data_IF_274646686492
#
_entry.id   IF_274646686492
#
_cell.length_a   1.000
_cell.length_b   1.000
_cell.length_c   1.000
_cell.angle_alpha   90.00
_cell.angle_beta   90.00
_cell.angle_gamma   90.00
#
_symmetry.space_group_name_H-M   'P 1'
#
loop_
_entity.id
_entity.type
_entity.pdbx_description
1 polymer ?
#
# COMPACT_ATOMS: atom_id res chain seq x y z
N UNK A 1 18.96 26.27 16.17
CA UNK A 1 17.91 25.13 16.21
C UNK A 1 18.71 23.54 15.48
N UNK A 2 19.47 23.04 15.64
CA UNK A 2 19.74 22.08 14.80
C UNK A 2 18.30 21.20 14.57
N UNK A 3 18.21 21.12 13.17
CA UNK A 3 16.81 20.51 12.35
C UNK A 3 16.63 19.22 12.42
N UNK A 4 15.83 18.82 13.20
CA UNK A 4 15.65 17.40 13.31
C UNK A 4 15.54 16.59 12.47
N UNK A 5 16.25 15.53 12.51
CA UNK A 5 16.45 14.99 11.02
C UNK A 5 15.03 14.02 11.09
N UNK A 6 14.72 13.43 9.46
CA UNK A 6 13.57 13.00 9.42
C UNK A 6 13.94 11.46 9.00
N UNK A 7 13.37 10.57 9.57
CA UNK A 7 13.71 9.14 9.06
C UNK A 7 12.37 9.02 8.28
N UNK A 8 12.70 8.43 6.93
CA UNK A 8 11.75 8.18 6.27
C UNK A 8 11.30 6.57 6.06
N UNK A 9 10.42 5.82 5.78
CA UNK A 9 10.22 4.45 5.37
C UNK A 9 9.62 4.32 3.93
N UNK A 10 10.23 3.74 2.67
CA UNK A 10 10.01 4.25 1.51
C UNK A 10 9.84 2.69 1.14
N UNK A 11 8.79 2.45 -0.01
CA UNK A 11 8.54 0.91 0.14
C UNK A 11 8.05 0.41 -1.43
N UNK A 12 8.88 0.08 -2.05
CA UNK A 12 8.73 0.03 -3.61
C UNK A 12 8.01 -0.66 -4.16
N UNK A 13 7.10 -0.75 -5.53
CA UNK A 13 6.10 -1.65 -5.82
C UNK A 13 7.16 -2.87 -6.05
N UNK A 14 6.13 -4.48 -5.97
CA UNK A 14 6.77 -5.53 -7.00
C UNK A 14 5.73 -6.48 -6.65
N UNK A 15 4.75 -5.94 -6.96
CA UNK A 15 3.39 -7.18 -6.84
C UNK A 15 3.26 -7.85 -6.13
N UNK A 16 3.77 -9.28 -6.11
CA UNK A 16 3.92 -10.49 -5.41
C UNK A 16 5.11 -10.46 -4.28
N UNK A 17 6.20 -9.53 -4.79
CA UNK A 17 7.80 -9.82 -3.74
C UNK A 17 7.39 -8.67 -2.65
N UNK A 18 6.51 -7.73 -2.40
CA UNK A 18 5.92 -7.32 -1.55
C UNK A 18 5.32 -8.12 -0.13
N UNK A 19 5.27 -9.48 -0.41
CA UNK A 19 4.83 -10.30 0.58
C UNK A 19 6.17 -10.36 1.73
N UNK A 20 7.41 -10.71 1.12
CA UNK A 20 8.61 -10.04 1.87
C UNK A 20 8.84 -9.21 2.64
N UNK A 21 8.41 -8.05 2.27
CA UNK A 21 8.34 -6.82 2.36
C UNK A 21 7.14 -6.72 3.40
N UNK A 22 6.19 -6.85 3.59
CA UNK A 22 4.90 -6.89 4.56
C UNK A 22 5.24 -8.09 5.64
N UNK A 23 6.48 -9.03 5.14
CA UNK A 23 6.79 -9.94 6.82
C UNK A 23 8.15 -9.54 7.25
N UNK A 24 8.45 -8.26 7.37
CA UNK A 24 9.38 -7.32 7.49
C UNK A 24 8.79 -6.38 8.10
N UNK A 25 7.74 -5.69 7.46
CA UNK A 25 6.64 -4.70 8.07
C UNK A 25 5.60 -5.32 9.64
N UNK A 26 5.20 -6.50 9.62
CA UNK A 26 4.59 -7.31 10.25
C UNK A 26 5.71 -7.60 11.88
N UNK A 27 7.34 -7.94 11.54
CA UNK A 27 7.95 -7.64 12.88
C UNK A 27 8.44 -6.29 13.21
N UNK A 28 8.26 -5.40 12.36
CA UNK A 28 8.03 -3.98 12.95
C UNK A 28 6.95 -3.99 14.06
N UNK A 29 5.61 -4.44 13.49
CA UNK A 29 4.66 -4.56 14.33
C UNK A 29 4.82 -4.95 15.87
N UNK A 30 5.31 -6.59 15.61
CA UNK A 30 5.34 -7.05 16.76
C UNK A 30 6.40 -6.59 17.57
N UNK A 31 7.69 -6.23 17.26
CA UNK A 31 8.46 -5.33 18.06
C UNK A 31 7.96 -4.24 18.35
N UNK A 32 6.92 -3.07 18.07
CA UNK A 32 6.98 -1.96 18.17
C UNK A 32 7.34 -0.93 17.59
N UNK A 33 8.24 -1.07 16.62
CA UNK A 33 9.17 -0.45 16.32
C UNK A 33 8.78 0.48 15.03
N UNK A 34 8.59 1.55 15.48
CA UNK A 34 7.93 2.59 14.64
C UNK A 34 8.69 4.56 14.50
N UNK A 35 10.00 4.39 13.95
CA UNK A 35 10.42 5.52 14.17
C UNK A 35 10.47 6.82 12.96
N UNK A 36 9.67 6.08 11.99
CA UNK A 36 9.58 7.05 10.67
C UNK A 36 8.20 8.27 11.17
N UNK A 37 8.92 9.23 10.07
CA UNK A 37 8.24 10.42 10.45
C UNK A 37 7.36 10.84 8.65
N UNK A 38 7.82 9.90 7.61
CA UNK A 38 7.64 9.81 7.06
C UNK A 38 7.24 8.78 6.27
N UNK A 39 6.20 8.44 5.55
CA UNK A 39 5.84 7.00 4.87
C UNK A 39 5.73 7.47 3.29
N UNK A 40 6.63 6.77 2.58
CA UNK A 40 5.89 6.65 0.65
C UNK A 40 5.87 4.75 0.35
N UNK A 41 5.24 4.71 -0.02
CA UNK A 41 4.24 3.43 -0.59
C UNK A 41 4.06 3.74 -2.75
N UNK A 42 4.64 2.40 -2.89
CA UNK A 42 4.18 2.20 -4.72
C UNK A 42 3.87 1.24 -5.31
N UNK A 43 2.59 1.31 -5.61
CA UNK A 43 1.68 -0.26 -5.91
C UNK A 43 1.60 -1.04 -4.56
N UNK A 44 2.23 -2.18 -4.91
CA UNK A 44 1.79 -3.10 -4.20
C UNK A 44 2.52 -3.47 -2.51
N UNK A 45 3.45 -2.26 -2.72
CA UNK A 45 4.43 -1.28 -1.79
C UNK A 45 3.62 -0.47 -0.51
N UNK A 46 2.96 0.29 -1.64
CA UNK A 46 1.68 1.42 -0.78
C UNK A 46 0.70 0.71 -0.52
N UNK A 47 0.26 -0.28 -0.67
CA UNK A 47 -0.88 -1.46 -0.30
C UNK A 47 -0.44 -2.06 1.47
N UNK A 48 0.76 -2.79 1.22
CA UNK A 48 1.47 -3.20 1.99
C UNK A 48 1.61 -2.49 3.14
N UNK A 49 2.33 -0.92 2.91
CA UNK A 49 2.84 -0.27 3.72
C UNK A 49 1.19 0.33 4.79
N UNK A 50 0.28 0.86 3.34
CA UNK A 50 -0.81 0.95 4.47
C UNK A 50 -1.74 0.20 5.48
N UNK A 51 -1.58 -1.37 4.90
CA UNK A 51 -1.92 -1.88 6.49
C UNK A 51 -1.08 -2.15 7.64
N UNK A 52 0.62 -1.54 7.29
CA UNK A 52 1.67 -1.64 8.35
C UNK A 52 1.13 -0.63 9.51
N UNK A 53 0.68 0.46 8.78
CA UNK A 53 0.55 2.10 9.19
C UNK A 53 -1.02 2.32 10.00
N UNK A 54 -1.73 0.81 9.40
CA UNK A 54 -3.15 0.85 9.78
C UNK A 54 -2.60 -0.28 11.29
N UNK A 55 -1.47 -0.37 11.67
CA UNK A 55 -1.14 -1.51 12.27
C UNK A 55 -2.10 -2.80 12.80
N UNK A 56 -2.56 -3.31 10.97
CA UNK A 56 -3.18 -4.97 10.95
C UNK A 56 -2.14 -5.73 10.53
N UNK A 57 -1.62 -6.63 11.96
CA UNK A 57 -1.20 -7.70 11.51
C UNK A 57 -1.25 -8.60 10.81
N UNK A 58 -0.53 -9.41 9.74
CA UNK A 58 -0.65 -10.07 8.63
C UNK A 58 -2.02 -9.87 7.76
N UNK A 59 -2.43 -8.89 7.73
CA UNK A 59 -3.20 -8.68 6.78
C UNK A 59 -3.14 -8.27 5.61
N UNK A 60 -1.66 -7.53 5.39
CA UNK A 60 -1.15 -7.79 3.80
C UNK A 60 -1.15 -9.04 3.30
N UNK A 61 -0.49 -10.10 4.34
CA UNK A 61 -0.25 -11.57 4.11
C UNK A 61 -1.26 -12.08 3.66
N UNK A 62 -2.65 -12.33 4.58
CA UNK A 62 -3.67 -12.92 3.98
C UNK A 62 -4.77 -12.40 2.72
N UNK A 63 -4.34 -10.80 2.65
CA UNK A 63 -4.75 -10.75 1.44
C UNK A 63 -3.84 -11.12 -0.21
N UNK A 64 -2.69 -11.31 0.17
CA UNK A 64 -1.46 -11.55 -0.91
C UNK A 64 -2.61 -13.14 -1.12
N UNK A 65 -1.94 -13.69 -0.20
CA UNK A 65 -2.80 -15.23 -0.15
C UNK A 65 -3.95 -15.62 -0.98
N UNK A 66 -5.22 -14.73 -0.57
CA UNK A 66 -6.52 -14.93 -0.55
C UNK A 66 -6.59 -14.80 -2.38
N UNK A 67 -5.81 -13.73 -3.17
CA UNK A 67 -5.90 -13.42 -3.93
C UNK A 67 -4.87 -13.81 -5.33
N UNK A 68 -3.95 -14.61 -4.56
CA UNK A 68 -2.63 -15.40 -5.41
C UNK A 68 -3.22 -16.24 -5.98
N UNK A 69 -4.05 -16.83 -5.41
CA UNK A 69 -5.27 -18.16 -6.10
C UNK A 69 -6.42 -17.83 -6.84
N UNK A 70 -6.83 -16.53 -6.80
CA UNK A 70 -8.17 -16.17 -7.68
C UNK A 70 -7.86 -15.34 -8.52
N UNK A 71 -8.30 -16.77 -9.45
CA UNK A 71 -8.51 -16.51 -11.25
C UNK A 71 -9.31 -15.44 -11.36
N UNK A 72 -9.65 -14.65 -11.01
CA UNK A 72 -10.62 -12.78 -11.57
C UNK A 72 -9.42 -11.91 -11.34
N UNK A 73 -8.30 -12.07 -10.02
CA UNK A 73 -7.06 -11.35 -10.12
C UNK A 73 -5.94 -11.69 -11.05
N UNK A 74 -5.60 -12.69 -11.16
CA UNK A 74 -4.65 -13.26 -12.19
C UNK A 74 -5.22 -13.85 -13.66
N UNK A 75 -5.07 -13.18 -14.54
CA UNK A 75 -5.33 -13.73 -15.95
C UNK A 75 -4.67 -13.67 -17.03
N UNK A 76 -4.23 -14.41 -17.67
CA UNK A 76 -3.87 -14.32 -19.37
C UNK A 76 -4.74 -13.46 -20.15
N UNK A 77 -5.99 -14.02 -20.20
CA UNK A 77 -7.10 -13.36 -21.12
C UNK A 77 -7.07 -11.48 -20.62
N UNK A 78 -6.31 -10.58 -19.89
CA UNK A 78 -6.55 -9.52 -19.02
C UNK A 78 -5.11 -8.99 -19.83
N UNK A 79 -3.69 -9.84 -20.07
CA UNK A 79 -2.73 -9.62 -20.49
C UNK A 79 -3.12 -8.64 -22.07
N UNK A 80 -3.91 -9.51 -22.77
CA UNK A 80 -4.38 -8.63 -23.79
C UNK A 80 -5.24 -7.78 -23.76
N UNK A 81 -5.60 -6.97 -22.71
CA UNK A 81 -6.28 -6.27 -22.32
C UNK A 81 -5.67 -4.69 -21.86
N UNK A 82 -6.52 -3.85 -22.21
CA UNK A 82 -6.22 -2.30 -21.65
C UNK A 82 -5.69 -2.79 -19.80
N UNK A 83 -6.48 -3.88 -19.36
CA UNK A 83 -6.49 -3.71 -17.63
C UNK A 83 -5.33 -4.52 -17.42
N UNK A 84 -4.38 -5.03 -18.09
CA UNK A 84 -2.85 -5.66 -17.82
C UNK A 84 -2.79 -6.82 -17.29
N UNK A 85 -2.12 -7.80 -16.83
CA UNK A 85 -2.12 -8.84 -16.04
C UNK A 85 -2.72 -9.24 -14.45
N UNK A 86 -3.01 -7.89 -13.97
CA UNK A 86 -3.06 -7.64 -12.99
C UNK A 86 -4.32 -7.00 -13.04
N UNK A 87 -5.85 -7.56 -12.07
CA UNK A 87 -6.86 -6.62 -12.01
C UNK A 87 -6.47 -6.11 -10.98
N UNK A 88 -6.18 -4.68 -10.72
CA UNK A 88 -6.23 -3.47 -9.24
C UNK A 88 -7.57 -3.03 -8.93
N UNK A 89 -8.45 -3.26 -9.77
CA UNK A 89 -9.83 -2.87 -9.17
C UNK A 89 -10.61 -3.95 -8.78
N UNK A 90 -10.34 -5.45 -8.77
CA UNK A 90 -10.71 -6.60 -8.60
C UNK A 90 -9.93 -6.46 -7.07
N UNK A 91 -8.18 -6.11 -7.00
CA UNK A 91 -7.52 -5.89 -5.98
C UNK A 91 -8.28 -5.70 -4.57
N UNK A 92 -8.36 -3.78 -4.88
CA UNK A 92 -9.16 -2.97 -4.49
C UNK A 92 -10.55 -2.81 -3.62
N UNK A 93 -11.14 -4.15 -4.71
CA UNK A 93 -12.74 -3.82 -4.09
C UNK A 93 -12.33 -5.50 -3.09
N UNK A 94 -11.36 -6.29 -3.55
CA UNK A 94 -11.44 -7.65 -2.68
C UNK A 94 -11.08 -6.72 -1.56
N UNK A 95 -10.03 -5.93 -1.36
CA UNK A 95 -9.70 -5.46 -0.21
C UNK A 95 -10.68 -4.86 0.68
N UNK A 96 -11.43 -4.04 0.11
CA UNK A 96 -11.76 -3.04 0.84
C UNK A 96 -13.21 -4.35 1.35
N UNK A 97 -13.88 -5.20 1.01
CA UNK A 97 -14.79 -6.31 1.13
C UNK A 97 -14.39 -6.98 2.22
N UNK A 98 -13.10 -7.53 2.19
CA UNK A 98 -12.25 -8.98 3.25
C UNK A 98 -11.53 -8.10 4.49
N UNK A 99 -10.90 -7.70 3.75
CA UNK A 99 -9.81 -6.63 4.20
C UNK A 99 -9.70 -5.32 4.68
N UNK A 100 -10.92 -4.63 5.47
CA UNK A 100 -11.18 -3.15 4.76
C UNK A 100 -9.97 -2.61 5.85
N UNK A 101 -9.18 -1.51 5.58
CA UNK A 101 -8.06 -0.65 6.24
C UNK A 101 -9.14 0.10 7.18
N UNK A 102 -8.34 0.18 8.55
CA UNK A 102 -8.24 0.99 9.74
C UNK A 102 -7.99 1.75 9.72
N UNK A 103 -9.46 2.98 9.27
CA UNK A 103 -8.78 4.42 8.76
C UNK A 103 -8.28 5.62 10.29
N UNK A 104 -9.21 4.80 11.08
CA UNK A 104 -8.91 5.28 12.68
C UNK A 104 -7.23 5.07 13.21
N UNK A 105 -6.92 3.86 12.99
CA UNK A 105 -5.47 3.63 12.65
C UNK A 105 -4.82 4.46 12.14
N UNK A 106 -4.56 4.26 10.96
CA UNK A 106 -4.60 5.06 9.78
C UNK A 106 -4.16 6.78 10.30
N UNK A 107 -5.50 7.58 10.58
CA UNK A 107 -5.35 8.77 11.11
C UNK A 107 -4.32 8.68 12.24
N UNK A 108 -4.28 7.87 13.34
CA UNK A 108 -3.89 7.95 14.37
C UNK A 108 -2.40 7.64 14.07
N UNK A 109 -2.02 6.51 13.73
CA UNK A 109 -0.41 6.16 13.12
C UNK A 109 0.38 7.39 12.18
N UNK A 110 -0.25 8.21 11.68
CA UNK A 110 0.20 9.19 10.71
C UNK A 110 0.25 10.40 10.95
N UNK A 111 -0.63 11.01 12.53
CA UNK A 111 -1.32 12.40 13.30
C UNK A 111 0.25 12.83 12.97
N UNK A 112 0.88 14.21 13.08
CA UNK A 112 2.13 14.60 12.35
C UNK A 112 2.98 13.83 11.80
N UNK A 113 3.03 13.11 10.91
CA UNK A 113 3.53 12.46 9.99
C UNK A 113 3.39 12.39 8.30
N UNK A 114 4.11 12.32 7.50
CA UNK A 114 3.69 12.33 6.04
C UNK A 114 3.13 10.84 5.79
N UNK A 115 2.30 11.07 4.83
CA UNK A 115 2.22 9.76 4.09
C UNK A 115 1.86 9.75 2.75
N UNK A 116 2.59 9.00 1.91
CA UNK A 116 2.10 9.27 0.45
C UNK A 116 2.44 7.65 -0.57
N UNK A 117 1.59 8.25 -1.37
CA UNK A 117 1.06 7.08 -2.30
C UNK A 117 1.77 7.70 -3.82
N UNK A 118 2.75 7.36 -4.02
CA UNK A 118 3.80 7.61 -5.35
C UNK A 118 2.60 6.71 -6.47
N UNK A 119 2.09 7.66 -7.62
CA UNK A 119 1.39 7.03 -9.22
C UNK A 119 2.38 7.65 -10.19
N UNK A 120 2.04 7.59 -11.06
CA UNK A 120 2.37 8.36 -12.60
C UNK A 120 1.96 9.24 -13.13
N UNK A 121 2.28 10.60 -13.30
CA UNK A 121 1.50 11.15 -14.34
C UNK A 121 1.45 10.96 -15.98
N UNK A 122 0.11 10.52 -16.25
CA UNK A 122 0.40 10.00 -18.00
C UNK A 122 0.49 11.23 -18.85
N UNK A 123 0.19 12.28 -18.40
CA UNK A 123 0.45 13.04 -19.49
C UNK A 123 2.20 13.68 -19.75
N UNK A 124 2.64 13.56 -18.43
CA UNK A 124 4.59 13.73 -18.62
C UNK A 124 5.15 13.11 -17.74
N UNK A 125 5.39 11.76 -17.74
CA UNK A 125 5.38 10.66 -17.08
C UNK A 125 6.22 10.79 -15.72
N UNK A 126 5.90 12.36 -14.82
CA UNK A 126 6.88 12.09 -13.64
C UNK A 126 6.11 11.82 -12.64
N UNK A 127 6.76 11.79 -11.27
CA UNK A 127 6.07 11.01 -10.31
C UNK A 127 5.07 11.99 -9.79
N UNK A 128 3.82 11.63 -9.03
CA UNK A 128 2.44 12.53 -8.11
C UNK A 128 2.58 11.40 -7.01
N UNK A 129 2.90 12.61 -5.82
CA UNK A 129 2.87 12.29 -4.74
C UNK A 129 1.37 12.50 -4.08
N UNK A 130 0.45 11.44 -3.66
CA UNK A 130 -0.37 11.58 -3.31
C UNK A 130 -0.83 11.54 -1.73
N UNK A 131 -1.23 12.32 -1.27
CA UNK A 131 -1.99 12.21 0.14
C UNK A 131 -3.19 11.70 0.63
N UNK A 132 -2.80 10.55 0.95
CA UNK A 132 -4.40 9.53 1.21
C UNK A 132 -5.29 9.92 2.45
N UNK A 133 -6.56 9.90 2.44
CA UNK A 133 -7.13 10.15 3.35
C UNK A 133 -8.32 9.10 3.62
N UNK A 134 -9.11 9.23 4.50
CA UNK A 134 -10.49 7.94 4.57
C UNK A 134 -11.23 8.26 3.47
N UNK A 135 -11.23 8.73 2.36
CA UNK A 135 -12.11 8.90 1.42
C UNK A 135 -11.84 8.83 -0.11
N UNK A 136 -10.16 8.93 0.12
CA UNK A 136 -9.45 8.61 -1.49
C UNK A 136 -8.46 7.55 -1.40
N UNK A 137 -8.20 6.88 -0.04
CA UNK A 137 -7.19 5.99 -0.15
C UNK A 137 -7.13 5.35 -1.19
N UNK A 138 -8.22 4.26 -0.76
CA UNK A 138 -8.28 3.51 -2.39
C UNK A 138 -8.42 3.51 -3.43
N UNK A 139 -8.89 4.85 -3.66
CA UNK A 139 -8.60 5.47 -5.22
C UNK A 139 -6.88 6.04 -5.50
N UNK A 140 -5.88 5.98 -4.54
CA UNK A 140 -4.79 7.09 -4.38
C UNK A 140 -3.93 5.28 -4.36
N UNK A 141 -4.61 4.44 -4.28
CA UNK A 141 -4.18 2.83 -4.21
C UNK A 141 -4.56 1.99 -5.75
N UNK A 142 -5.55 2.29 -6.75
CA UNK A 142 -6.01 2.44 -7.66
C UNK A 142 -4.96 3.03 -8.71
N UNK A 143 -4.68 4.28 -8.44
CA UNK A 143 -3.52 5.32 -9.17
C UNK A 143 -2.25 4.86 -9.36
N UNK A 144 -1.77 4.17 -8.44
CA UNK A 144 -0.59 3.77 -8.39
C UNK A 144 0.37 2.14 -9.10
#
# INVERSE_FOLDING_TARGET
>A
MKKKEKIALVIEGGGFKSVFTAGVLDSFLVNKFNPFDIYIGVSSGAMCLSYYVASQYKAYLSLSKDVSVDRKFLSYRHALSEQGYMDLNFLTKYAKQNKPLDFEKINESTKNKQFYIVATNLENGKPVYLEPNSKNHYKCLQAT
#
